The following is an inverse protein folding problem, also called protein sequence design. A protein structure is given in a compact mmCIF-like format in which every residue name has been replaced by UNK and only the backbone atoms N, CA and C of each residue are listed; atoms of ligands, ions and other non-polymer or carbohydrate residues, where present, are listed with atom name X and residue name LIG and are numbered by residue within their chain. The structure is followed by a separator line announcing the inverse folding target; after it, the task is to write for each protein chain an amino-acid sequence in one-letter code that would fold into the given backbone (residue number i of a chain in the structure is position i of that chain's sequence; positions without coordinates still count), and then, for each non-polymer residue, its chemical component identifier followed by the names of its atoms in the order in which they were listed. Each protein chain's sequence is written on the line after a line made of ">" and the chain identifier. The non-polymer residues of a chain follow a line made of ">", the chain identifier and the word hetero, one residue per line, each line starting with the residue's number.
data_IF_577598420373
#
_entry.id   IF_577598420373
#
_cell.length_a   1.000
_cell.length_b   1.000
_cell.length_c   1.000
_cell.angle_alpha   90.00
_cell.angle_beta   90.00
_cell.angle_gamma   90.00
#
_symmetry.space_group_name_H-M   'P 1'
#
loop_
_entity.id
_entity.type
_entity.pdbx_description
1 polymer ?
#
# COMPACT_ATOMS: atom_id res chain seq x y z
N UNK A 1 9.76 -17.09 -12.86
CA UNK A 1 9.31 -16.75 -11.50
C UNK A 1 7.85 -16.71 -11.09
N UNK A 2 7.37 -17.40 -10.69
CA UNK A 2 6.03 -18.16 -10.25
C UNK A 2 5.11 -16.67 -9.24
N UNK A 3 4.22 -16.22 -9.95
CA UNK A 3 3.45 -15.28 -9.63
C UNK A 3 3.09 -15.73 -8.30
N UNK A 4 2.55 -16.52 -7.87
CA UNK A 4 1.90 -16.80 -6.73
C UNK A 4 2.64 -17.06 -5.52
N UNK A 5 4.22 -16.95 -5.36
CA UNK A 5 4.79 -16.84 -4.25
C UNK A 5 5.25 -15.11 -3.55
N UNK A 6 4.47 -14.40 -4.74
CA UNK A 6 4.07 -12.67 -4.35
C UNK A 6 2.76 -12.64 -3.95
N UNK A 7 1.47 -13.14 -4.18
CA UNK A 7 0.25 -12.67 -3.41
C UNK A 7 0.38 -13.44 -2.29
N UNK A 8 1.01 -14.35 -2.05
CA UNK A 8 1.11 -15.12 -0.14
C UNK A 8 1.81 -13.93 0.49
N UNK A 9 3.17 -13.40 0.20
CA UNK A 9 3.62 -12.89 1.39
C UNK A 9 2.84 -11.26 0.99
N UNK A 10 2.11 -10.84 0.50
CA UNK A 10 1.44 -9.42 0.59
C UNK A 10 0.34 -9.09 1.16
N UNK A 11 -0.64 -10.35 1.30
CA UNK A 11 -1.88 -10.98 2.42
C UNK A 11 -1.47 -10.64 3.61
N UNK A 12 -0.32 -10.69 3.89
CA UNK A 12 -0.13 -10.62 5.63
C UNK A 12 0.22 -9.11 5.98
N UNK A 13 0.26 -7.96 5.01
CA UNK A 13 0.48 -6.64 5.71
C UNK A 13 -0.64 -5.81 5.34
N UNK A 14 -1.58 -6.28 5.32
CA UNK A 14 -3.50 -5.86 4.91
C UNK A 14 -3.90 -6.03 6.01
N UNK A 15 -4.70 -4.74 7.03
CA UNK A 15 -4.69 -3.86 6.35
C UNK A 15 -3.09 -3.52 6.78
N UNK A 16 -2.44 -2.69 6.37
CA UNK A 16 -0.89 -1.82 6.64
C UNK A 16 -1.17 -1.23 8.23
N UNK A 17 -0.19 -1.07 9.06
CA UNK A 17 -0.15 -1.43 10.25
C UNK A 17 0.56 -0.23 11.29
N UNK A 18 0.23 0.76 12.17
CA UNK A 18 0.71 1.97 12.52
C UNK A 18 2.10 1.42 12.94
N UNK A 19 3.39 2.30 13.06
CA UNK A 19 4.23 1.74 13.25
C UNK A 19 5.28 1.06 12.57
N UNK A 20 4.39 0.29 11.38
CA UNK A 20 5.28 0.13 10.29
C UNK A 20 5.75 1.11 9.13
N UNK A 21 6.17 0.66 8.55
CA UNK A 21 7.25 2.05 7.18
C UNK A 21 6.09 1.48 6.14
N UNK A 22 4.85 2.41 5.24
CA UNK A 22 4.08 2.68 4.66
C UNK A 22 4.88 2.37 3.16
N UNK A 23 3.98 1.61 2.08
CA UNK A 23 4.47 0.95 0.49
C UNK A 23 3.71 1.53 -0.68
N UNK A 24 4.15 1.98 -1.02
CA UNK A 24 3.06 2.20 -2.63
C UNK A 24 4.00 1.32 -3.46
N UNK A 25 3.49 0.69 -4.34
CA UNK A 25 4.32 -0.01 -5.50
C UNK A 25 3.34 0.44 -6.81
N UNK A 26 3.77 1.14 -7.60
CA UNK A 26 2.82 0.87 -9.13
C UNK A 26 2.55 0.40 -9.86
N UNK A 27 3.60 -0.54 -9.98
CA UNK A 27 3.38 -2.01 -10.78
C UNK A 27 1.47 -2.73 -9.91
N UNK A 28 1.28 -2.12 -8.71
CA UNK A 28 0.01 -2.91 -7.97
C UNK A 28 -0.77 -1.89 -8.39
N UNK A 29 -0.76 -0.68 -9.54
CA UNK A 29 -1.27 0.05 -10.08
C UNK A 29 -2.05 -0.35 -11.06
N UNK A 30 -3.56 -0.56 -11.19
CA UNK A 30 -4.01 -1.10 -12.87
C UNK A 30 -3.49 0.35 -13.85
N UNK A 31 -2.13 0.53 -14.67
CA UNK A 31 -2.33 0.98 -15.74
C UNK A 31 -3.28 1.26 -17.00
N UNK A 32 -3.85 0.45 -17.05
CA UNK A 32 -4.93 0.85 -18.34
C UNK A 32 -6.03 0.92 -18.22
N UNK A 33 -6.15 2.16 -19.35
CA UNK A 33 -7.75 3.06 -19.60
C UNK A 33 -8.98 2.14 -19.77
N UNK A 34 -9.09 0.83 -18.75
CA UNK A 34 -10.61 0.78 -18.77
C UNK A 34 -10.69 0.89 -16.96
N UNK A 35 -12.19 1.47 -17.69
CA UNK A 35 -13.17 1.65 -16.20
C UNK A 35 -12.62 1.03 -14.87
N UNK A 36 -11.75 1.94 -13.84
CA UNK A 36 -10.89 1.13 -12.36
C UNK A 36 -12.06 1.14 -11.82
N UNK A 37 -12.66 -0.06 -11.77
CA UNK A 37 -13.54 -1.05 -10.44
C UNK A 37 -12.71 -0.55 -9.00
N UNK A 38 -13.17 0.57 -8.33
CA UNK A 38 -12.77 1.39 -7.16
C UNK A 38 -13.44 0.13 -6.22
N UNK A 39 -13.84 -0.32 -6.47
CA UNK A 39 -13.67 -1.81 -5.83
C UNK A 39 -12.93 -3.28 -5.34
N UNK A 40 -12.15 -3.21 -6.22
CA UNK A 40 -10.70 -4.18 -6.30
C UNK A 40 -9.51 -3.27 -6.33
N UNK A 41 -9.53 -1.89 -6.24
CA UNK A 41 -8.60 -0.97 -5.70
C UNK A 41 -7.93 -1.14 -4.03
N UNK A 42 -7.22 -2.23 -4.07
CA UNK A 42 -6.90 -2.66 -3.00
C UNK A 42 -5.52 -1.57 -2.60
N UNK A 43 -5.66 -0.16 -2.06
CA UNK A 43 -5.20 0.40 -1.16
C UNK A 43 -5.17 1.44 -0.27
N UNK A 44 -4.59 1.29 0.92
CA UNK A 44 -5.19 1.51 1.96
C UNK A 44 -4.63 3.68 2.00
N UNK A 45 -5.50 4.13 2.69
CA UNK A 45 -5.07 5.37 3.06
C UNK A 45 -4.58 5.71 4.38
N UNK A 46 -3.38 6.04 4.28
CA UNK A 46 -2.52 6.68 5.66
C UNK A 46 -1.75 7.76 6.12
N UNK A 47 -1.26 8.12 6.99
CA UNK A 47 -0.68 9.17 7.32
C UNK A 47 0.61 8.52 7.69
N UNK A 48 1.88 9.12 7.59
CA UNK A 48 3.22 8.95 7.93
C UNK A 48 3.60 10.03 8.53
N UNK A 49 4.64 9.92 9.60
CA UNK A 49 5.48 10.61 10.40
C UNK A 49 5.67 11.94 9.82
N UNK A 50 5.66 12.92 10.43
CA UNK A 50 6.63 14.38 9.78
C UNK A 50 5.26 14.38 8.92
N UNK A 51 4.39 13.94 8.06
CA UNK A 51 3.57 14.27 6.95
C UNK A 51 2.58 14.26 7.13
N UNK A 52 1.69 15.83 6.65
CA UNK A 52 0.24 16.07 6.87
C UNK A 52 -0.70 15.59 6.34
N UNK A 53 -0.20 15.01 4.96
CA UNK A 53 -0.86 14.38 4.18
C UNK A 53 -1.31 12.64 3.71
N UNK A 54 -2.50 12.35 3.11
CA UNK A 54 -2.72 11.13 3.10
C UNK A 54 -1.96 10.58 2.44
N UNK A 55 -1.58 9.44 2.12
CA UNK A 55 -1.21 8.30 1.36
C UNK A 55 -1.32 7.20 0.65
N UNK A 56 -1.67 7.08 -0.56
CA UNK A 56 -2.35 5.71 -1.04
C UNK A 56 -0.85 4.62 -0.24
N UNK A 57 -1.41 3.73 0.20
CA UNK A 57 -0.76 2.84 0.76
C UNK A 57 -0.77 1.04 0.20
N UNK A 58 0.09 0.48 -0.22
CA UNK A 58 -0.53 -0.62 -0.51
C UNK A 58 0.05 -2.27 0.38
N UNK A 59 0.92 -1.93 0.74
CA UNK A 59 1.29 -2.56 2.11
C UNK A 59 2.13 -1.99 2.95
N UNK A 60 2.38 -2.70 4.37
CA UNK A 60 3.28 -1.94 5.50
C UNK A 60 4.27 -3.03 5.96
N UNK A 61 5.82 -2.49 6.35
CA UNK A 61 6.55 -3.40 7.09
C UNK A 61 7.33 -3.10 8.19
N UNK A 62 7.93 -3.89 9.09
CA UNK A 62 8.05 -3.40 9.93
C UNK A 62 9.50 -2.73 10.24
N UNK A 63 10.52 -2.84 8.99
CA UNK A 63 11.75 -2.54 8.38
C UNK A 63 11.66 -1.94 7.14
N UNK A 64 12.68 -0.78 7.03
CA UNK A 64 13.04 -0.22 5.79
C UNK A 64 13.52 -1.08 4.46
N UNK A 65 12.60 -1.49 3.78
CA UNK A 65 13.63 -2.17 2.17
C UNK A 65 14.65 -1.43 1.78
N UNK A 66 15.50 -1.65 1.15
CA UNK A 66 16.05 -1.39 0.17
C UNK A 66 15.32 -0.36 -1.18
N UNK A 67 15.98 0.70 -1.59
CA UNK A 67 15.27 1.20 -3.02
C UNK A 67 15.02 -0.40 -4.11
N UNK A 68 13.74 0.83 -4.27
CA UNK A 68 13.59 -0.19 -6.09
C UNK A 68 12.93 1.03 -6.47
N UNK A 69 12.78 0.80 -7.90
CA UNK A 69 12.38 1.81 -9.14
C UNK A 69 10.85 2.10 -8.74
N UNK A 70 9.99 0.94 -8.01
CA UNK A 70 8.55 0.77 -8.72
C UNK A 70 8.06 0.99 -7.05
N UNK A 71 8.61 0.99 -5.87
CA UNK A 71 8.38 0.87 -5.03
C UNK A 71 8.84 1.85 -3.62
N UNK A 72 7.68 2.78 -3.57
CA UNK A 72 7.98 4.19 -2.96
C UNK A 72 7.75 3.92 -1.29
N UNK A 73 8.98 4.45 -0.10
CA UNK A 73 8.18 4.30 0.84
C UNK A 73 7.91 5.50 1.37
N UNK A 74 6.79 5.43 2.00
CA UNK A 74 6.73 6.99 2.70
C UNK A 74 6.49 7.18 4.05
N UNK A 75 7.42 6.59 4.72
CA UNK A 75 7.96 6.61 5.88
C UNK A 75 6.69 5.78 7.32
N UNK A 76 7.16 6.27 8.21
CA UNK A 76 6.26 5.12 9.65
C UNK A 76 4.88 5.71 9.44
N UNK A 77 4.05 4.59 9.48
CA UNK A 77 2.67 5.07 9.48
C UNK A 77 2.51 5.35 10.92
N UNK A 78 1.55 6.60 11.13
CA UNK A 78 0.72 7.19 12.45
C UNK A 78 -1.07 6.83 12.52
N UNK A 79 -1.37 6.17 11.41
CA UNK A 79 -2.55 6.18 11.22
C UNK A 79 -3.40 5.50 10.13
N UNK A 80 -3.78 5.15 9.78
CA UNK A 80 -4.93 3.76 8.68
C UNK A 80 -6.06 4.52 8.77
N UNK A 81 -6.25 4.67 7.54
CA UNK A 81 -7.91 4.70 7.08
C UNK A 81 -8.36 4.04 6.29
N UNK A 82 -9.70 3.07 6.91
CA UNK A 82 -10.56 2.19 6.03
C UNK A 82 -10.60 2.85 5.00
N UNK A 83 -10.24 2.24 3.08
CA UNK A 83 -11.15 2.31 2.57
C UNK A 83 -12.47 1.89 2.56
N UNK A 84 -13.47 2.52 3.62
CA UNK A 84 -14.91 2.55 3.37
C UNK A 84 -15.10 2.85 1.97
N UNK A 85 -15.47 2.05 1.33
CA UNK A 85 -16.61 1.79 0.13
C UNK A 85 -17.84 1.51 0.77
N UNK A 86 -18.28 2.25 1.98
CA UNK A 86 -19.48 1.80 2.36
C UNK A 86 -20.50 2.04 1.16
N UNK A 87 -20.87 0.69 0.20
CA UNK A 87 -22.38 1.06 -0.16
C UNK A 87 -23.42 0.68 0.48
#
# INVERSE_FOLDING_TARGET
>A
MNTENIEVSLKKNIPPKVGEYAYYDSRLNPHDNTIIDLNTWHHWLVTCQNKTLKFGCNYSLPYVKPEDTYITCHGKITKVFKNNHET
#
